data_IF_839843312754
#
_entry.id   IF_839843312754
#
_cell.length_a   1.000
_cell.length_b   1.000
_cell.length_c   1.000
_cell.angle_alpha   90.00
_cell.angle_beta   90.00
_cell.angle_gamma   90.00
#
_symmetry.space_group_name_H-M   'P 1'
#
loop_
_entity.id
_entity.type
_entity.pdbx_description
1 polymer ?
#
# COMPACT_ATOMS: atom_id res chain seq x y z
N UNK A 1 14.35 2.10 30.43
CA UNK A 1 14.28 3.11 29.53
C UNK A 1 14.91 2.07 28.27
N UNK A 2 14.50 0.93 27.62
CA UNK A 2 15.17 0.05 26.74
C UNK A 2 15.70 0.80 25.39
N UNK A 3 17.22 0.60 25.25
CA UNK A 3 18.55 1.07 24.30
C UNK A 3 17.70 0.93 23.31
N UNK A 4 17.27 1.97 21.97
CA UNK A 4 17.11 1.84 21.14
C UNK A 4 18.09 0.86 20.35
N UNK A 5 18.00 0.15 19.62
CA UNK A 5 19.28 -0.65 18.82
C UNK A 5 19.14 -0.03 17.31
N UNK A 6 20.14 0.79 16.80
CA UNK A 6 20.29 1.59 15.76
C UNK A 6 20.67 -0.02 14.63
N UNK A 7 19.80 -0.02 13.89
CA UNK A 7 20.44 -0.72 12.90
C UNK A 7 20.81 -0.35 11.49
N UNK A 8 22.33 -1.34 11.64
CA UNK A 8 23.36 -0.53 10.47
C UNK A 8 23.16 -0.47 9.36
N UNK A 9 22.09 -1.17 8.60
CA UNK A 9 21.17 -1.24 7.51
C UNK A 9 20.32 0.28 7.01
N UNK A 10 19.61 0.50 8.01
CA UNK A 10 18.77 1.67 8.07
C UNK A 10 19.19 3.06 7.70
N UNK A 11 18.79 3.62 6.24
CA UNK A 11 19.02 4.68 5.57
C UNK A 11 17.70 5.83 6.80
N UNK A 12 16.90 5.37 7.30
CA UNK A 12 16.48 6.08 8.19
C UNK A 12 15.97 6.07 9.56
N UNK A 13 15.81 5.96 10.92
CA UNK A 13 15.08 5.97 11.91
C UNK A 13 14.64 6.68 12.76
N UNK A 14 13.77 6.44 13.43
CA UNK A 14 13.02 7.18 14.93
C UNK A 14 12.60 6.42 15.12
N UNK A 15 12.93 6.14 16.65
CA UNK A 15 12.22 4.96 17.80
C UNK A 15 12.97 3.96 17.16
N UNK A 16 11.96 3.10 17.11
CA UNK A 16 11.53 1.49 16.82
C UNK A 16 11.25 1.80 15.62
N UNK A 17 11.19 2.90 14.59
CA UNK A 17 10.46 2.70 13.30
C UNK A 17 11.47 2.96 12.10
N UNK A 18 12.02 2.35 11.40
CA UNK A 18 13.01 2.02 10.40
C UNK A 18 12.44 1.42 9.03
N UNK A 19 13.92 2.03 8.06
CA UNK A 19 13.80 1.65 6.60
C UNK A 19 14.90 1.32 6.08
N UNK A 20 15.41 1.15 4.49
CA UNK A 20 16.26 0.95 3.79
C UNK A 20 16.29 2.00 3.38
N UNK A 21 17.87 2.34 2.16
CA UNK A 21 17.90 2.99 1.61
C UNK A 21 16.31 3.31 0.36
N UNK A 22 16.09 2.12 0.16
CA UNK A 22 14.97 2.10 -0.96
C UNK A 22 13.54 2.64 -0.32
N UNK A 23 13.51 1.73 0.63
CA UNK A 23 12.35 2.41 1.52
C UNK A 23 11.74 4.01 1.74
N UNK A 24 12.93 4.33 2.24
CA UNK A 24 13.20 5.92 1.89
C UNK A 24 13.10 6.40 1.08
N UNK A 25 13.51 6.17 -0.33
CA UNK A 25 13.03 6.72 -1.59
C UNK A 25 11.84 6.77 -2.23
N UNK A 26 11.13 5.60 -1.86
CA UNK A 26 9.67 4.93 -2.13
C UNK A 26 8.42 6.17 -1.53
N UNK A 27 9.31 6.09 -0.31
CA UNK A 27 8.77 7.33 0.74
C UNK A 27 8.73 8.45 0.42
N UNK A 28 9.96 9.03 -0.40
CA UNK A 28 9.67 10.56 -0.79
C UNK A 28 8.99 10.64 -1.52
N UNK A 29 9.34 9.95 -2.67
CA UNK A 29 9.05 10.35 -3.95
C UNK A 29 6.84 9.85 -3.73
N UNK A 30 6.26 9.44 -2.83
CA UNK A 30 4.72 9.09 -2.76
C UNK A 30 4.62 10.47 -1.99
N UNK A 31 5.41 11.12 -1.40
CA UNK A 31 5.52 12.52 -0.33
C UNK A 31 5.50 13.31 -1.88
N UNK A 32 6.32 14.00 -2.28
CA UNK A 32 6.56 14.50 -3.65
C UNK A 32 5.40 14.42 -4.71
N UNK A 33 4.62 12.89 -4.65
CA UNK A 33 3.14 12.90 -5.61
C UNK A 33 1.85 13.87 -4.97
N UNK A 34 2.70 13.72 -3.27
CA UNK A 34 1.30 14.23 -2.49
C UNK A 34 1.09 15.67 -2.80
N UNK A 35 2.50 16.42 -2.75
CA UNK A 35 2.93 17.74 -3.17
C UNK A 35 2.12 18.14 -4.39
N UNK A 36 2.40 17.51 -5.92
CA UNK A 36 1.67 17.79 -6.27
C UNK A 36 0.37 18.08 -6.66
N UNK A 37 -0.07 17.10 -5.91
CA UNK A 37 -2.13 17.21 -5.75
C UNK A 37 -2.37 18.07 -4.82
N UNK A 38 -1.81 18.66 -3.46
CA UNK A 38 -1.73 19.22 -2.74
C UNK A 38 -0.66 20.09 -1.80
N UNK A 39 -0.03 20.96 -2.56
CA UNK A 39 0.91 21.88 -2.28
C UNK A 39 1.04 22.01 -0.72
N UNK A 40 -0.06 22.32 -0.18
CA UNK A 40 0.05 22.84 1.29
C UNK A 40 -0.14 21.27 1.67
N UNK A 41 0.41 20.22 2.10
CA UNK A 41 0.79 19.02 2.28
C UNK A 41 1.93 19.31 3.27
N UNK A 42 1.35 18.90 4.32
CA UNK A 42 2.08 18.48 5.75
C UNK A 42 3.31 17.63 5.31
N UNK A 43 4.56 17.98 5.61
CA UNK A 43 6.04 16.70 5.53
C UNK A 43 5.39 15.84 6.58
N UNK A 44 5.36 14.58 6.38
CA UNK A 44 5.38 13.14 6.82
C UNK A 44 6.43 12.86 7.36
N UNK A 45 5.94 12.06 8.79
CA UNK A 45 7.10 11.02 9.18
C UNK A 45 7.55 10.72 8.15
N UNK A 46 8.81 11.04 7.97
CA UNK A 46 9.49 9.69 6.63
C UNK A 46 9.96 8.44 7.39
N UNK A 47 10.21 8.96 8.78
CA UNK A 47 10.64 7.20 9.14
C UNK A 47 9.37 6.14 9.46
N UNK A 48 8.31 7.13 9.65
CA UNK A 48 6.95 6.12 9.99
C UNK A 48 7.01 5.56 8.42
N UNK A 49 6.77 6.38 7.34
CA UNK A 49 6.48 5.81 5.91
C UNK A 49 7.68 4.88 5.27
N UNK A 50 8.54 4.82 5.91
CA UNK A 50 9.91 4.25 5.35
C UNK A 50 9.07 2.60 6.13
N UNK A 51 9.20 2.93 7.60
CA UNK A 51 8.92 1.39 8.31
C UNK A 51 7.18 0.93 7.68
N UNK A 52 6.58 1.71 7.17
CA UNK A 52 5.32 1.10 6.65
C UNK A 52 5.44 0.50 4.72
N UNK A 53 6.39 0.70 4.58
CA UNK A 53 6.76 0.65 2.87
C UNK A 53 7.68 -0.58 3.70
N UNK A 54 8.58 -1.13 4.12
CA UNK A 54 9.19 -1.95 4.74
C UNK A 54 8.85 -3.28 5.08
N UNK A 55 7.52 -2.85 5.83
CA UNK A 55 6.41 -3.95 6.36
C UNK A 55 5.48 -4.36 5.07
N UNK A 56 5.30 -3.91 4.12
CA UNK A 56 4.71 -3.95 3.15
C UNK A 56 5.48 -5.22 2.01
N UNK A 57 7.12 -4.75 2.01
CA UNK A 57 7.94 -5.71 1.42
C UNK A 57 8.17 -6.59 2.27
N UNK A 58 8.27 -6.59 3.60
CA UNK A 58 8.87 -7.62 3.77
C UNK A 58 7.76 -8.93 4.33
N UNK A 59 6.49 -8.01 4.89
CA UNK A 59 5.58 -9.31 5.52
C UNK A 59 4.18 -9.55 4.26
N UNK A 60 4.29 -8.41 3.74
CA UNK A 60 2.84 -8.69 2.81
C UNK A 60 3.26 -8.64 0.98
N UNK A 61 4.73 -8.80 1.20
CA UNK A 61 5.36 -9.64 -0.36
C UNK A 61 5.40 -8.49 -1.54
N UNK A 62 4.99 -7.25 -1.29
CA UNK A 62 5.11 -6.08 -2.19
C UNK A 62 6.25 -5.72 -2.75
N UNK A 63 6.42 -5.42 -4.08
CA UNK A 63 7.45 -4.37 -4.55
C UNK A 63 7.57 -3.27 -4.24
N UNK A 64 8.44 -2.23 -3.72
CA UNK A 64 8.23 -0.93 -4.11
C UNK A 64 7.80 -0.83 -5.53
N UNK A 65 7.88 -0.76 -6.81
CA UNK A 65 7.36 -0.48 -7.71
C UNK A 65 5.51 -0.57 -7.68
N UNK A 66 4.98 -1.85 -7.34
CA UNK A 66 3.72 -2.23 -7.12
C UNK A 66 3.18 -1.18 -5.94
N UNK A 67 3.53 -0.60 -5.11
CA UNK A 67 3.49 0.14 -4.12
C UNK A 67 3.28 1.61 -4.92
N UNK A 68 4.15 1.81 -4.98
CA UNK A 68 3.82 3.34 -6.00
C UNK A 68 2.97 3.44 -7.79
N UNK A 69 2.78 2.35 -8.01
CA UNK A 69 2.06 2.21 -9.09
C UNK A 69 0.36 2.40 -8.42
N UNK A 70 0.26 1.98 -7.43
CA UNK A 70 -0.93 1.53 -6.50
C UNK A 70 -1.52 2.83 -5.91
N UNK A 71 -0.53 3.33 -5.34
CA UNK A 71 -0.49 5.02 -4.33
C UNK A 71 -1.09 5.87 -5.67
N UNK A 72 -0.04 6.00 -6.53
CA UNK A 72 -0.37 7.16 -7.86
C UNK A 72 -1.69 7.06 -8.14
N UNK A 73 -1.66 5.65 -8.99
CA UNK A 73 -4.13 5.68 -8.66
C UNK A 73 -4.25 6.00 -8.06
N UNK A 74 -4.49 5.44 -6.86
CA UNK A 74 -5.28 6.20 -5.57
C UNK A 74 -5.34 7.55 -5.32
N UNK A 75 -4.01 8.33 -5.96
CA UNK A 75 -4.15 9.69 -5.65
C UNK A 75 -4.65 10.42 -6.30
N UNK A 76 -4.94 9.93 -7.66
CA UNK A 76 -5.67 10.78 -8.84
C UNK A 76 -6.49 9.79 -8.90
N UNK A 77 -7.60 8.79 -7.97
CA UNK A 77 -8.94 8.63 -8.21
C UNK A 77 -9.90 9.47 -7.52
N UNK A 78 -11.38 9.61 -7.56
CA UNK A 78 -11.82 11.18 -6.53
C UNK A 78 -11.95 10.44 -5.72
N UNK A 79 -12.18 9.46 -5.28
CA UNK A 79 -12.54 8.82 -3.94
C UNK A 79 -11.41 8.15 -3.29
N UNK A 80 -10.39 7.98 -3.40
CA UNK A 80 -9.47 7.12 -3.12
C UNK A 80 -8.25 8.49 -2.40
N UNK A 81 -8.02 9.73 -3.38
CA UNK A 81 -7.68 10.67 -3.28
C UNK A 81 -7.53 11.29 -1.77
N UNK A 82 -8.62 11.27 -1.11
CA UNK A 82 -8.44 12.26 -0.06
C UNK A 82 -8.39 10.92 1.25
N UNK A 83 -8.65 9.65 0.86
CA UNK A 83 -8.19 8.22 1.87
C UNK A 83 -7.52 7.80 1.97
N UNK A 84 -6.48 7.97 1.19
CA UNK A 84 -4.84 7.04 0.81
C UNK A 84 -3.79 7.98 1.00
N UNK A 85 -3.72 8.72 1.51
CA UNK A 85 -2.15 10.04 1.61
C UNK A 85 -1.22 9.10 2.27
N UNK A 86 -1.12 8.40 2.74
CA UNK A 86 0.10 7.92 3.33
C UNK A 86 0.39 6.59 2.88
N UNK A 87 1.84 5.66 3.07
CA UNK A 87 1.72 3.99 3.41
C UNK A 87 1.01 3.38 3.95
N UNK A 88 0.64 3.56 5.01
CA UNK A 88 -0.08 3.07 6.26
C UNK A 88 -1.44 2.72 5.60
N UNK A 89 -2.55 4.04 5.10
CA UNK A 89 -3.42 3.93 4.69
C UNK A 89 -3.44 3.01 3.29
N UNK A 90 -2.34 3.04 1.98
CA UNK A 90 -2.22 2.20 1.02
C UNK A 90 -2.06 1.05 1.83
N UNK A 91 -1.52 0.39 2.60
CA UNK A 91 -1.08 -1.11 2.99
C UNK A 91 -2.60 -1.52 4.02
N UNK A 92 -3.58 -0.53 5.03
CA UNK A 92 -4.53 -0.97 5.28
C UNK A 92 -5.61 -1.07 3.95
N UNK A 93 -5.85 -0.81 2.86
CA UNK A 93 -6.64 -0.57 1.85
C UNK A 93 -6.36 -1.08 0.97
N UNK A 94 -5.51 -1.94 0.75
CA UNK A 94 -4.59 -2.81 -0.80
C UNK A 94 -5.12 -3.07 -1.22
N UNK A 95 -5.86 -4.77 -0.73
CA UNK A 95 -6.78 -5.66 -1.06
C UNK A 95 -7.69 -4.14 -2.09
N UNK A 96 -8.57 -3.74 -1.83
CA UNK A 96 -10.25 -2.64 -2.08
C UNK A 96 -9.39 -1.85 -3.35
N UNK A 97 -7.87 -1.35 -2.90
CA UNK A 97 -7.63 -0.29 -4.17
C UNK A 97 -7.29 -1.47 -5.50
N UNK A 98 -6.67 -2.81 -5.20
CA UNK A 98 -6.40 -3.24 -6.34
C UNK A 98 -7.94 -3.96 -6.78
N UNK A 99 -8.81 -4.57 -6.27
CA UNK A 99 -10.35 -4.52 -7.16
C UNK A 99 -10.10 -3.51 -7.78
N UNK A 100 -10.66 -2.74 -7.18
CA UNK A 100 -11.43 -0.59 -7.54
C UNK A 100 -10.59 -0.43 -9.08
N UNK A 101 -9.04 -0.57 -8.71
CA UNK A 101 -8.09 -0.25 -10.16
C UNK A 101 -8.53 -1.57 -11.96
N UNK A 102 -8.76 -2.53 -11.05
CA UNK A 102 -8.77 -3.60 -11.90
C UNK A 102 -9.96 -3.11 -12.66
N UNK A 103 -11.41 -3.13 -11.99
CA UNK A 103 -12.63 -2.90 -12.21
C UNK A 103 -12.58 -1.75 -13.04
N UNK A 104 -11.82 -0.54 -12.82
CA UNK A 104 -11.56 0.76 -13.83
C UNK A 104 -11.21 0.30 -15.17
N UNK A 105 -10.03 -0.92 -15.11
CA UNK A 105 -9.71 -1.21 -16.47
C UNK A 105 -10.45 -1.64 -17.04
N UNK A 106 -10.78 -2.64 -16.90
CA UNK A 106 -11.65 -3.83 -17.06
C UNK A 106 -12.94 -3.12 -17.83
N UNK A 107 -13.62 -1.69 -17.37
CA UNK A 107 -14.84 -1.02 -18.12
C UNK A 107 -14.90 -1.32 -19.16
N UNK A 108 -13.61 -1.23 -20.12
CA UNK A 108 -13.78 -1.17 -21.76
C UNK A 108 -13.78 -2.17 -22.66
N UNK A 109 -13.73 -3.40 -21.80
CA UNK A 109 -13.77 -4.83 -22.23
C UNK A 109 -13.85 -5.63 -21.87
N UNK A 110 -14.63 -6.92 -22.23
CA UNK A 110 -14.74 -8.24 -22.22
C UNK A 110 -15.13 -8.81 -20.37
N UNK A 111 -16.86 -9.21 -21.13
CA UNK A 111 -17.25 -10.65 -20.10
C UNK A 111 -16.39 -11.65 -20.03
N UNK A 112 -16.24 -12.53 -19.04
CA UNK A 112 -15.52 -13.78 -18.57
C UNK A 112 -16.71 -14.27 -17.99
N UNK A 113 -16.62 -15.98 -17.71
CA UNK A 113 -17.39 -17.05 -17.48
C UNK A 113 -17.85 -16.77 -15.82
N UNK A 114 -18.93 -16.88 -15.48
CA UNK A 114 -19.02 -16.77 -14.22
C UNK A 114 -18.74 -18.06 -13.07
N UNK A 115 -17.69 -18.19 -12.52
CA UNK A 115 -17.34 -18.68 -11.16
C UNK A 115 -18.45 -18.28 -10.07
N UNK A 116 -19.20 -19.98 -10.00
CA UNK A 116 -20.39 -19.34 -9.34
C UNK A 116 -19.80 -19.70 -8.35
N UNK A 117 -19.90 -18.78 -7.57
CA UNK A 117 -19.29 -18.56 -5.73
C UNK A 117 -20.70 -18.91 -5.24
N UNK A 118 -21.73 -19.29 -5.04
CA UNK A 118 -22.76 -19.68 -4.63
C UNK A 118 -22.95 -20.97 -4.47
N UNK A 119 -22.23 -22.03 -5.43
CA UNK A 119 -22.24 -22.85 -5.65
C UNK A 119 -21.14 -23.86 -3.75
N UNK A 120 -22.10 -23.93 -3.15
CA UNK A 120 -21.91 -24.57 -1.57
C UNK A 120 -22.00 -25.72 -1.61
N UNK A 121 -21.95 -26.64 -2.65
CA UNK A 121 -22.07 -28.42 -2.74
C UNK A 121 -20.58 -28.83 -2.67
N UNK A 122 -19.35 -28.31 -1.59
CA UNK A 122 -18.67 -28.76 -1.40
C UNK A 122 -18.43 -28.43 0.07
N UNK A 123 -19.27 -28.51 0.87
CA UNK A 123 -19.83 -27.92 2.52
C UNK A 123 -20.19 -29.36 3.10
N UNK A 124 -20.67 -30.19 2.00
CA UNK A 124 -21.92 -31.18 2.79
C UNK A 124 -20.83 -32.23 2.56
N UNK A 125 -19.84 -32.37 2.43
CA UNK A 125 -18.43 -33.96 3.06
C UNK A 125 -17.84 -33.16 4.38
N UNK A 126 -18.28 -32.81 5.17
CA UNK A 126 -17.81 -32.78 6.17
C UNK A 126 -18.73 -33.49 7.74
N UNK A 127 -18.31 -34.40 7.77
CA UNK A 127 -19.10 -35.32 8.95
C UNK A 127 -18.33 -34.35 10.17
N UNK A 128 -18.94 -34.01 11.15
CA UNK A 128 -18.92 -33.94 12.31
C UNK A 128 -18.18 -35.09 13.58
#
# INVERSE_FOLDING_TARGET
>A
KKPHVLKPDAAIQRGNKWGTAEDLTAAEWMFDLIKTISPSARKPNLAGWANDIRLMRECDGRTHRDMCVLFRWACHDSFWAGNVISPAKLREKWTQLDINRNKQQTGTTASKPKLDLNNTDWIYGVEL
#
